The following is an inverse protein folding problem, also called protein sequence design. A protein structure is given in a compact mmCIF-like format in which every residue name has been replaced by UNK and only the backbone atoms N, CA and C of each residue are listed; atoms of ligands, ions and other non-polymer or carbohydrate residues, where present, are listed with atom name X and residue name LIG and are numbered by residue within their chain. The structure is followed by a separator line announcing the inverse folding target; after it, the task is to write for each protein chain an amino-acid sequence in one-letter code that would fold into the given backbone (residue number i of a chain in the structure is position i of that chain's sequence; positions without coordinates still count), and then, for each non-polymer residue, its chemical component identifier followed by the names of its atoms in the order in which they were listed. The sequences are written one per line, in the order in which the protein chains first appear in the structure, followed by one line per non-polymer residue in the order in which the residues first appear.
data_IF_600637967766
#
_entry.id   IF_600637967766
#
_cell.length_a   1.000
_cell.length_b   1.000
_cell.length_c   1.000
_cell.angle_alpha   90.00
_cell.angle_beta   90.00
_cell.angle_gamma   90.00
#
_symmetry.space_group_name_H-M   'P 1'
#
loop_
_entity.id
_entity.type
_entity.pdbx_description
1 polymer ?
#
# COMPACT_ATOMS: atom_id res chain seq x y z
N UNK A 1 10.50 -20.90 -12.98
CA UNK A 1 9.06 -20.03 -12.57
C UNK A 1 8.64 -19.27 -13.80
N UNK A 2 7.64 -19.25 -14.20
CA UNK A 2 6.76 -18.70 -15.16
C UNK A 2 6.79 -17.20 -14.25
N UNK A 3 7.01 -15.83 -15.75
CA UNK A 3 6.89 -14.43 -15.11
C UNK A 3 5.83 -14.09 -14.46
N UNK A 4 5.73 -13.59 -13.21
CA UNK A 4 4.29 -12.86 -12.97
C UNK A 4 3.90 -12.29 -14.00
N UNK A 5 2.76 -12.26 -14.05
CA UNK A 5 1.20 -11.87 -14.94
C UNK A 5 1.04 -10.55 -13.90
N UNK A 6 0.88 -9.43 -14.55
CA UNK A 6 0.81 -7.85 -13.65
C UNK A 6 -0.42 -7.78 -14.71
N UNK A 7 -1.63 -7.68 -13.85
CA UNK A 7 -2.70 -6.66 -14.43
C UNK A 7 -2.76 -5.15 -14.51
N UNK A 8 -2.85 -4.58 -15.25
CA UNK A 8 -2.74 -2.64 -15.09
C UNK A 8 -3.31 -2.27 -15.92
N UNK A 9 -4.35 -1.66 -15.19
CA UNK A 9 -5.56 -1.25 -15.08
C UNK A 9 -5.32 0.60 -16.03
N UNK A 10 -5.73 0.98 -17.01
CA UNK A 10 -5.98 2.23 -17.44
C UNK A 10 -6.19 3.60 -17.03
N UNK A 11 -7.12 3.32 -15.87
CA UNK A 11 -7.41 4.29 -15.23
C UNK A 11 -8.43 5.51 -16.04
N UNK A 12 -8.44 6.81 -16.03
CA UNK A 12 -9.33 7.58 -16.87
C UNK A 12 -8.36 7.91 -17.70
N UNK A 13 -9.47 7.69 -19.10
CA UNK A 13 -8.54 7.97 -20.67
C UNK A 13 -8.23 9.48 -20.74
N UNK A 14 -9.31 10.56 -19.75
CA UNK A 14 -8.99 11.80 -20.34
C UNK A 14 -7.75 12.26 -19.47
N UNK A 15 -7.28 11.50 -18.27
CA UNK A 15 -6.29 11.88 -17.21
C UNK A 15 -4.63 11.69 -17.85
N UNK A 16 -3.93 11.15 -16.97
CA UNK A 16 -2.28 11.16 -17.14
C UNK A 16 -2.59 9.37 -17.37
N UNK A 17 -2.90 8.46 -17.29
CA UNK A 17 -3.28 7.64 -17.08
C UNK A 17 -2.47 6.31 -17.90
N UNK A 18 -2.91 6.64 -19.21
CA UNK A 18 -1.91 6.38 -20.21
C UNK A 18 -0.73 6.88 -20.56
N UNK A 19 -0.58 8.10 -20.59
CA UNK A 19 1.02 8.53 -20.61
C UNK A 19 1.97 7.86 -19.69
N UNK A 20 1.57 7.75 -18.52
CA UNK A 20 2.40 6.83 -18.00
C UNK A 20 2.53 5.62 -17.40
N UNK A 21 1.49 5.18 -18.08
CA UNK A 21 1.39 3.72 -18.38
C UNK A 21 2.63 3.26 -19.21
N UNK A 22 2.27 4.28 -20.39
CA UNK A 22 2.93 3.79 -22.08
C UNK A 22 4.62 3.95 -21.71
N UNK A 23 4.51 5.16 -21.22
CA UNK A 23 5.97 5.73 -20.60
C UNK A 23 6.68 4.64 -19.71
N UNK A 24 5.77 3.92 -18.43
CA UNK A 24 6.17 3.04 -17.54
C UNK A 24 6.64 1.76 -18.33
N UNK A 25 5.97 0.92 -19.03
CA UNK A 25 6.10 -0.19 -19.83
C UNK A 25 7.13 0.24 -21.46
N UNK A 26 6.99 0.94 -21.49
CA UNK A 26 7.72 0.75 -22.96
C UNK A 26 9.70 0.22 -23.25
N UNK A 27 9.59 0.26 -21.67
CA UNK A 27 11.26 -0.32 -21.89
C UNK A 27 10.89 -1.78 -21.83
N UNK A 28 11.94 -2.40 -22.46
CA UNK A 28 11.76 -4.05 -23.13
C UNK A 28 12.45 -4.46 -21.91
N UNK A 29 13.00 -3.76 -21.03
CA UNK A 29 13.48 -5.07 -19.67
C UNK A 29 12.24 -5.01 -18.80
N UNK A 30 10.77 -4.67 -18.75
CA UNK A 30 9.86 -4.82 -18.05
C UNK A 30 9.32 -6.45 -18.45
N UNK A 31 9.66 -6.42 -19.94
CA UNK A 31 8.85 -8.15 -20.35
C UNK A 31 9.99 -8.84 -19.54
N UNK A 32 11.27 -8.49 -19.60
CA UNK A 32 12.20 -9.57 -18.66
C UNK A 32 11.69 -9.77 -17.73
N UNK A 33 11.25 -9.24 -16.18
CA UNK A 33 10.92 -9.49 -15.12
C UNK A 33 9.58 -9.45 -14.61
N UNK A 34 8.95 -9.59 -15.71
CA UNK A 34 7.45 -9.39 -15.63
C UNK A 34 6.77 -10.39 -17.21
N UNK A 35 5.06 -10.21 -16.83
CA UNK A 35 4.45 -10.25 -18.04
C UNK A 35 3.05 -9.32 -17.76
N UNK A 36 2.77 -8.02 -18.94
CA UNK A 36 2.60 -6.81 -18.78
C UNK A 36 0.66 -6.95 -19.55
N UNK A 37 -0.03 -7.16 -18.73
CA UNK A 37 -1.41 -6.98 -19.25
C UNK A 37 -2.03 -5.62 -19.22
N UNK A 38 -2.06 -5.04 -20.10
CA UNK A 38 -2.85 -3.97 -20.23
C UNK A 38 -4.47 -4.16 -20.44
N UNK A 39 -5.30 -3.40 -19.01
CA UNK A 39 -6.78 -3.75 -19.49
C UNK A 39 -7.38 -2.14 -20.08
N UNK A 40 -7.35 -1.76 -20.88
CA UNK A 40 -7.56 -0.76 -21.57
C UNK A 40 -8.27 -0.81 -22.84
N UNK A 41 -7.60 0.38 -24.11
CA UNK A 41 -8.34 -0.03 -25.45
C UNK A 41 -6.95 0.74 -25.97
N UNK A 42 -6.69 -0.65 -27.54
CA UNK A 42 -5.30 -0.27 -28.15
C UNK A 42 -5.36 0.78 -28.93
N UNK A 43 -6.90 1.21 -29.46
CA UNK A 43 -6.82 2.32 -30.67
C UNK A 43 -6.61 3.60 -29.48
N UNK A 44 -7.39 3.63 -28.45
CA UNK A 44 -7.01 4.72 -27.28
C UNK A 44 -5.37 4.91 -26.91
N UNK A 45 -5.05 3.61 -26.71
CA UNK A 45 -3.29 3.27 -26.34
C UNK A 45 -2.29 4.42 -27.57
N UNK A 46 -3.13 3.77 -28.78
CA UNK A 46 -1.92 4.21 -30.10
C UNK A 46 -2.27 5.45 -30.38
N UNK A 47 -3.68 6.30 -30.06
CA UNK A 47 -3.43 7.63 -30.00
C UNK A 47 -2.96 8.27 -29.18
N UNK A 48 -2.99 8.21 -27.64
CA UNK A 48 -2.31 8.49 -26.94
C UNK A 48 -0.52 8.64 -27.60
N UNK A 49 0.01 7.25 -27.31
CA UNK A 49 0.99 7.05 -28.01
C UNK A 49 1.76 8.75 -28.79
N UNK A 50 0.89 8.89 -29.86
CA UNK A 50 1.33 9.50 -30.84
C UNK A 50 1.93 10.98 -30.09
N UNK A 51 0.83 11.15 -28.77
CA UNK A 51 1.14 12.61 -28.24
C UNK A 51 2.56 12.71 -27.51
N UNK A 52 3.00 11.81 -27.40
CA UNK A 52 4.21 11.32 -26.38
C UNK A 52 5.52 11.47 -27.43
N UNK A 53 6.98 11.56 -26.87
CA UNK A 53 8.14 11.55 -27.42
C UNK A 53 7.93 9.91 -28.51
N UNK A 54 8.86 10.17 -29.76
CA UNK A 54 9.34 9.56 -30.83
C UNK A 54 9.22 7.93 -30.36
N UNK A 55 10.26 7.40 -28.96
CA UNK A 55 10.92 6.16 -28.85
C UNK A 55 8.80 5.87 -27.84
N UNK A 56 7.91 6.07 -28.10
CA UNK A 56 7.20 5.60 -27.38
C UNK A 56 5.83 5.29 -28.35
N UNK A 57 6.00 6.14 -29.79
CA UNK A 57 5.05 5.57 -30.79
C UNK A 57 4.60 4.54 -31.83
N UNK A 58 6.09 3.88 -31.36
CA UNK A 58 6.76 2.53 -31.81
C UNK A 58 5.64 1.17 -30.88
N UNK A 59 5.28 1.36 -29.75
CA UNK A 59 4.75 0.48 -29.47
C UNK A 59 3.51 -0.32 -29.65
N UNK A 60 4.12 -1.79 -29.31
CA UNK A 60 3.13 -2.63 -30.42
C UNK A 60 2.35 -3.48 -29.18
N UNK A 61 0.72 -3.78 -29.02
CA UNK A 61 0.27 -4.62 -28.15
C UNK A 61 0.05 -6.60 -29.39
N UNK A 62 0.37 -6.67 -27.76
CA UNK A 62 -0.38 -8.43 -28.11
C UNK A 62 -2.21 -8.64 -27.87
N UNK A 63 -3.18 -8.31 -28.99
CA UNK A 63 -4.55 -8.15 -28.27
C UNK A 63 -4.64 -9.53 -27.76
N UNK A 64 -5.49 -9.53 -26.55
CA UNK A 64 -6.08 -10.85 -26.42
C UNK A 64 -7.75 -10.66 -25.84
N UNK A 65 -8.13 -11.79 -24.96
CA UNK A 65 -9.24 -11.35 -24.82
C UNK A 65 -9.21 -11.79 -22.75
N UNK A 66 -8.48 -12.09 -22.19
CA UNK A 66 -8.06 -12.55 -21.17
C UNK A 66 -6.51 -12.86 -21.29
N UNK A 67 -6.00 -12.39 -19.53
CA UNK A 67 -5.22 -12.67 -18.84
C UNK A 67 -3.92 -13.88 -19.61
N UNK A 68 -5.34 -15.12 -19.42
CA UNK A 68 -4.63 -16.38 -19.61
C UNK A 68 -3.95 -16.80 -21.26
N UNK A 69 -4.12 -15.77 -21.94
CA UNK A 69 -3.67 -15.61 -22.80
C UNK A 69 -2.23 -14.62 -23.41
N UNK A 70 -1.86 -14.18 -22.50
CA UNK A 70 -0.44 -13.44 -22.06
C UNK A 70 0.47 -13.78 -22.79
N UNK A 71 1.37 -13.42 -23.72
CA UNK A 71 2.33 -14.37 -24.29
C UNK A 71 3.24 -13.41 -23.48
N UNK A 72 4.60 -14.28 -22.53
CA UNK A 72 5.44 -13.35 -22.02
C UNK A 72 6.44 -12.76 -23.10
N UNK A 73 7.23 -11.97 -22.54
CA UNK A 73 8.11 -11.32 -23.64
C UNK A 73 7.46 -10.29 -24.23
N UNK A 74 6.13 -9.96 -24.66
CA UNK A 74 5.18 -8.80 -25.20
C UNK A 74 4.32 -7.94 -24.14
N UNK A 75 4.18 -6.70 -24.93
CA UNK A 75 3.02 -5.87 -24.11
C UNK A 75 1.63 -6.47 -24.36
N UNK A 76 0.72 -7.15 -23.19
CA UNK A 76 -0.19 -7.78 -23.48
C UNK A 76 -1.23 -6.44 -23.55
N UNK A 77 -2.63 -6.53 -24.23
CA UNK A 77 -3.86 -5.87 -23.97
C UNK A 77 -4.86 -6.16 -23.82
N UNK A 78 -5.95 -6.16 -23.25
CA UNK A 78 -7.33 -6.70 -23.21
C UNK A 78 -8.11 -5.66 -23.56
N UNK A 79 -8.87 -5.33 -24.61
CA UNK A 79 -10.09 -4.31 -24.86
C UNK A 79 -10.88 -4.66 -23.70
N UNK A 80 -11.06 -3.69 -22.90
CA UNK A 80 -12.26 -3.00 -22.13
C UNK A 80 -13.63 -2.62 -22.64
N UNK A 81 -13.54 -1.51 -23.66
CA UNK A 81 -14.51 -0.64 -24.36
C UNK A 81 -14.14 -0.77 -25.59
N UNK A 82 -15.00 -0.12 -26.29
CA UNK A 82 -14.91 -0.10 -27.90
C UNK A 82 -13.96 1.22 -28.07
N UNK A 83 -13.84 0.88 -29.16
CA UNK A 83 -12.70 2.02 -30.33
C UNK A 83 -13.33 3.29 -30.64
N UNK A 84 -14.64 3.28 -30.12
CA UNK A 84 -15.64 4.93 -30.42
C UNK A 84 -15.69 5.56 -29.30
N UNK A 85 -14.68 5.13 -28.42
CA UNK A 85 -14.57 6.02 -26.98
C UNK A 85 -13.92 7.52 -27.31
N UNK A 86 -14.62 8.63 -27.33
CA UNK A 86 -14.04 10.04 -27.64
C UNK A 86 -13.24 10.54 -26.60
N UNK A 87 -11.96 10.79 -26.63
CA UNK A 87 -11.01 11.51 -25.82
C UNK A 87 -11.20 12.90 -25.63
N UNK A 88 -11.53 13.37 -24.44
CA UNK A 88 -11.53 15.04 -24.04
C UNK A 88 -10.24 14.96 -22.96
N UNK A 89 -9.36 15.18 -23.37
CA UNK A 89 -7.70 15.02 -23.04
C UNK A 89 -7.77 16.53 -21.42
N UNK A 90 -7.37 15.85 -20.52
CA UNK A 90 -7.81 17.38 -19.47
C UNK A 90 -9.24 17.52 -18.72
N UNK A 91 -10.32 16.98 -19.16
CA UNK A 91 -12.07 17.14 -18.90
C UNK A 91 -12.30 15.69 -18.11
N UNK A 92 -13.20 15.54 -17.25
CA UNK A 92 -13.82 14.74 -16.71
C UNK A 92 -14.99 14.72 -17.69
N UNK A 93 -15.05 13.00 -17.75
CA UNK A 93 -16.21 12.97 -18.28
C UNK A 93 -17.28 11.42 -17.83
N UNK A 94 -18.47 11.50 -18.09
CA UNK A 94 -18.62 9.89 -17.49
C UNK A 94 -18.90 8.94 -18.70
N UNK A 95 -18.20 9.14 -19.64
CA UNK A 95 -17.77 7.94 -20.87
C UNK A 95 -16.06 7.93 -20.29
N UNK A 96 -15.76 8.15 -19.78
CA UNK A 96 -14.18 8.40 -19.37
C UNK A 96 -14.08 7.39 -17.98
N UNK A 97 -15.24 7.88 -16.98
CA UNK A 97 -15.77 7.01 -16.08
C UNK A 97 -16.01 5.78 -16.16
N UNK A 98 -17.01 5.93 -17.44
CA UNK A 98 -17.33 3.76 -17.57
C UNK A 98 -16.00 3.00 -18.23
N UNK A 99 -15.23 4.15 -18.89
CA UNK A 99 -13.95 3.29 -19.72
C UNK A 99 -13.20 2.74 -18.33
N UNK A 100 -12.49 3.93 -17.10
CA UNK A 100 -12.33 3.09 -16.27
C UNK A 100 -12.63 2.14 -15.64
N UNK A 101 -13.93 2.02 -14.99
CA UNK A 101 -14.88 0.98 -14.41
C UNK A 101 -14.62 -0.57 -15.01
N UNK A 102 -14.95 -0.39 -16.79
CA UNK A 102 -15.01 -1.63 -17.42
C UNK A 102 -13.38 -2.18 -17.27
N UNK A 103 -12.51 -1.47 -17.49
CA UNK A 103 -10.97 -1.59 -17.20
C UNK A 103 -10.63 -2.53 -15.66
N UNK A 104 -10.85 -1.58 -14.57
CA UNK A 104 -10.97 -2.38 -13.45
C UNK A 104 -12.07 -3.63 -13.24
N UNK A 105 -13.02 -3.72 -13.48
CA UNK A 105 -13.95 -4.58 -13.61
C UNK A 105 -13.63 -5.69 -14.06
N UNK A 106 -12.60 -6.08 -15.13
CA UNK A 106 -12.37 -7.13 -16.36
C UNK A 106 -10.89 -7.03 -15.58
N UNK A 107 -10.00 -6.40 -14.88
CA UNK A 107 -9.02 -6.93 -14.26
C UNK A 107 -9.28 -7.57 -13.16
N UNK A 108 -10.03 -7.29 -12.57
CA UNK A 108 -10.67 -8.13 -11.25
C UNK A 108 -11.08 -9.30 -11.38
N UNK A 109 -11.94 -9.74 -12.65
CA UNK A 109 -12.08 -10.64 -13.02
C UNK A 109 -11.15 -11.60 -13.39
N UNK A 110 -9.88 -11.32 -13.80
CA UNK A 110 -9.33 -12.06 -14.22
C UNK A 110 -7.94 -12.64 -13.17
N UNK A 111 -7.81 -11.39 -12.35
CA UNK A 111 -7.06 -11.69 -10.85
C UNK A 111 -8.51 -12.91 -9.99
N UNK A 112 -9.63 -12.68 -9.76
CA UNK A 112 -10.24 -13.43 -8.98
C UNK A 112 -10.30 -14.95 -9.55
N UNK A 113 -9.86 -15.36 -10.95
CA UNK A 113 -9.92 -16.34 -11.76
C UNK A 113 -8.26 -16.99 -11.71
N UNK A 114 -7.46 -16.28 -10.67
CA UNK A 114 -5.92 -16.48 -10.86
C UNK A 114 -5.04 -16.78 -12.31
N UNK A 115 -5.75 -15.81 -13.34
CA UNK A 115 -5.22 -15.53 -14.48
C UNK A 115 -3.94 -14.33 -14.37
N UNK A 116 -4.11 -13.39 -13.51
CA UNK A 116 -2.81 -12.59 -12.96
C UNK A 116 -2.76 -12.72 -11.65
N UNK A 117 -1.78 -12.10 -11.23
CA UNK A 117 -0.82 -12.27 -9.81
C UNK A 117 -0.87 -11.16 -9.16
N UNK A 118 -0.29 -9.86 -9.94
CA UNK A 118 -0.40 -8.24 -9.27
C UNK A 118 -1.78 -7.62 -10.23
N UNK A 119 -1.97 -6.37 -9.65
CA UNK A 119 -3.00 -5.36 -10.06
C UNK A 119 -2.31 -4.11 -9.61
N UNK A 120 -1.82 -3.93 -10.53
CA UNK A 120 -1.35 -2.12 -10.78
C UNK A 120 -2.37 -1.06 -11.42
N UNK A 121 -2.80 -0.21 -10.53
CA UNK A 121 -3.56 0.45 -10.91
C UNK A 121 -3.00 2.23 -11.48
N UNK A 122 -3.58 2.93 -12.65
CA UNK A 122 -3.76 4.08 -12.72
C UNK A 122 -4.53 4.94 -12.35
N UNK A 123 -4.75 6.01 -12.06
CA UNK A 123 -5.36 7.10 -11.47
C UNK A 123 -6.97 6.82 -11.73
N UNK A 124 -7.81 6.73 -11.23
CA UNK A 124 -9.45 7.16 -11.92
C UNK A 124 -9.95 8.32 -11.31
N UNK A 125 -10.99 8.79 -11.60
CA UNK A 125 -11.79 10.05 -10.77
C UNK A 125 -12.67 9.58 -10.25
N UNK A 126 -12.92 9.96 -9.21
CA UNK A 126 -13.56 9.17 -8.14
C UNK A 126 -14.96 9.77 -8.54
N UNK A 127 -15.65 10.75 -9.04
CA UNK A 127 -16.48 11.50 -9.12
C UNK A 127 -17.20 10.70 -10.84
N UNK A 128 -16.66 10.89 -11.94
CA UNK A 128 -17.23 10.39 -12.81
C UNK A 128 -16.83 9.03 -12.99
N UNK A 129 -16.20 8.02 -12.25
CA UNK A 129 -16.20 6.68 -11.98
C UNK A 129 -17.55 6.37 -11.48
N UNK A 130 -18.38 6.73 -10.36
CA UNK A 130 -19.72 6.52 -10.15
C UNK A 130 -20.77 5.97 -11.13
N UNK A 131 -21.55 4.63 -10.56
CA UNK A 131 -22.25 4.44 -11.33
C UNK A 131 -23.14 3.48 -10.08
N UNK A 132 -24.69 2.77 -10.68
CA UNK A 132 -25.47 1.83 -10.01
C UNK A 132 -24.61 1.42 -9.73
N UNK A 133 -23.70 0.09 -10.53
CA UNK A 133 -22.71 -0.55 -10.27
C UNK A 133 -21.06 -0.19 -9.78
N UNK A 134 -21.00 0.73 -8.75
CA UNK A 134 -19.74 1.39 -8.03
C UNK A 134 -20.19 2.61 -7.75
N UNK A 135 -20.54 2.14 -6.32
CA UNK A 135 -20.90 3.15 -5.36
C UNK A 135 -19.61 3.41 -4.40
N UNK A 136 -18.04 3.36 -4.32
CA UNK A 136 -17.27 3.02 -3.72
C UNK A 136 -16.66 4.77 -3.35
N UNK A 137 -16.04 5.03 -2.69
CA UNK A 137 -14.82 6.17 -2.55
C UNK A 137 -13.83 6.25 -3.67
N UNK A 138 -13.80 5.20 -3.78
CA UNK A 138 -12.15 4.82 -5.06
C UNK A 138 -12.04 3.55 -4.88
N UNK A 139 -10.53 3.28 -5.52
CA UNK A 139 -9.84 1.65 -5.59
C UNK A 139 -10.04 1.10 -4.17
N UNK A 140 -9.71 1.48 -3.44
CA UNK A 140 -9.27 1.04 -2.00
C UNK A 140 -10.62 0.26 -1.90
N UNK A 141 -11.43 0.92 -1.48
CA UNK A 141 -12.78 0.21 -0.88
C UNK A 141 -13.82 -0.76 -1.80
N UNK A 142 -13.63 -0.39 -2.70
CA UNK A 142 -13.80 -1.38 -4.19
C UNK A 142 -13.20 -2.88 -3.98
N UNK A 143 -11.87 -2.57 -3.73
CA UNK A 143 -10.86 -3.75 -3.31
C UNK A 143 -10.99 -4.60 -2.28
N UNK A 144 -10.93 -3.94 -1.27
CA UNK A 144 -11.19 -4.53 -0.26
C UNK A 144 -12.71 -5.30 -0.18
N UNK A 145 -14.17 -5.03 -0.59
CA UNK A 145 -14.97 -5.45 -0.86
C UNK A 145 -14.77 -6.95 -1.48
N UNK A 146 -13.69 -6.71 -2.36
CA UNK A 146 -13.65 -8.20 -4.09
C UNK A 146 -12.64 -8.97 -3.12
N UNK A 147 -11.60 -8.64 -2.50
CA UNK A 147 -10.11 -9.48 -2.16
C UNK A 147 -10.28 -9.46 -0.40
N UNK A 148 -10.65 -8.57 0.02
CA UNK A 148 -9.77 -8.66 1.87
C UNK A 148 -10.78 -9.66 2.11
N UNK A 149 -9.90 -10.51 3.40
CA UNK A 149 -10.39 -11.83 3.63
C UNK A 149 -11.63 -11.38 5.11
N UNK A 150 -11.01 -10.66 5.43
CA UNK A 150 -11.54 -10.05 6.94
C UNK A 150 -12.26 -8.98 7.05
N UNK A 151 -12.69 -8.51 5.74
CA UNK A 151 -13.52 -7.34 5.32
C UNK A 151 -12.75 -5.94 5.19
N UNK A 152 -11.73 -5.88 5.64
CA UNK A 152 -10.94 -4.54 5.95
C UNK A 152 -9.38 -4.80 5.30
N UNK A 153 -9.16 -3.42 4.97
CA UNK A 153 -7.72 -3.07 4.17
C UNK A 153 -7.29 -1.74 4.96
N UNK A 154 -5.45 -2.64 4.76
CA UNK A 154 -5.00 -0.87 5.11
C UNK A 154 -4.31 0.00 4.19
N UNK A 155 -4.51 1.27 4.05
CA UNK A 155 -3.77 1.62 3.29
C UNK A 155 -2.52 2.65 3.98
N UNK A 156 -1.12 2.08 2.95
CA UNK A 156 0.22 2.35 3.14
C UNK A 156 0.79 3.11 2.20
N UNK A 157 1.32 4.18 2.83
CA UNK A 157 2.18 4.94 1.66
C UNK A 157 3.64 4.27 1.61
N UNK A 158 4.51 4.24 0.67
CA UNK A 158 5.85 3.11 1.03
C UNK A 158 6.30 3.95 0.17
N UNK A 159 7.77 4.22 0.30
CA UNK A 159 9.56 4.47 -0.36
C UNK A 159 10.30 4.00 0.52
N UNK A 160 11.40 4.42 0.40
CA UNK A 160 12.17 4.06 0.47
C UNK A 160 12.90 4.73 2.34
N UNK A 161 12.41 6.39 2.23
CA UNK A 161 12.77 6.72 3.76
C UNK A 161 12.00 6.73 4.68
N UNK A 162 10.46 6.01 4.33
CA UNK A 162 9.23 5.92 5.23
C UNK A 162 8.22 5.00 4.87
N UNK A 163 7.84 4.08 5.81
CA UNK A 163 6.15 3.46 5.25
C UNK A 163 5.26 3.82 6.49
N UNK A 164 4.41 4.48 5.43
CA UNK A 164 2.96 4.98 6.85
C UNK A 164 1.98 4.19 6.40
N UNK A 165 1.42 3.84 7.80
CA UNK A 165 -0.06 3.05 7.35
C UNK A 165 -1.26 4.79 8.18
N UNK A 166 -2.11 4.52 7.78
CA UNK A 166 -3.28 4.92 8.28
C UNK A 166 -4.49 4.46 8.86
N UNK A 167 -5.05 5.08 10.41
CA UNK A 167 -6.54 4.32 10.77
C UNK A 167 -7.87 5.07 10.18
N UNK A 168 -7.61 6.68 9.68
CA UNK A 168 -8.37 6.83 8.81
C UNK A 168 -7.76 7.45 7.47
N UNK A 169 -8.86 6.85 6.54
CA UNK A 169 -8.54 7.77 5.14
C UNK A 169 -9.34 9.05 5.01
N UNK A 170 -9.69 8.79 4.06
CA UNK A 170 -10.54 10.15 3.25
C UNK A 170 -12.20 10.11 4.33
N UNK A 171 -11.87 10.39 5.69
CA UNK A 171 -12.98 11.66 6.24
C UNK A 171 -12.74 13.06 6.66
N UNK A 172 -13.67 13.57 6.90
CA UNK A 172 -13.58 14.99 7.41
C UNK A 172 -13.24 14.84 8.65
N UNK A 173 -12.10 15.93 8.59
CA UNK A 173 -11.25 16.21 9.97
C UNK A 173 -11.95 16.30 11.17
N UNK A 174 -13.33 16.84 11.11
CA UNK A 174 -14.68 16.79 12.20
C UNK A 174 -15.06 15.49 12.55
N UNK A 175 -14.93 14.38 12.10
CA UNK A 175 -15.22 13.04 11.78
C UNK A 175 -13.80 12.17 12.54
N UNK A 176 -13.10 12.56 12.36
CA UNK A 176 -11.81 11.73 12.91
C UNK A 176 -11.89 11.36 14.55
N UNK A 177 -12.17 12.26 15.27
CA UNK A 177 -12.29 11.69 16.51
C UNK A 177 -13.14 10.48 17.02
N UNK A 178 -14.07 10.40 16.23
CA UNK A 178 -15.20 9.53 16.39
C UNK A 178 -14.62 7.98 15.19
N UNK A 179 -13.37 8.30 14.91
CA UNK A 179 -13.45 6.83 13.94
C UNK A 179 -12.14 6.35 15.03
N UNK A 180 -11.36 7.01 15.45
CA UNK A 180 -10.43 6.63 16.52
C UNK A 180 -10.78 5.99 17.36
N UNK A 181 -11.16 4.43 17.60
CA UNK A 181 -11.70 3.33 18.07
C UNK A 181 -10.07 2.47 18.71
N UNK A 182 -10.27 1.82 20.02
CA UNK A 182 -9.40 0.84 20.36
C UNK A 182 -9.20 -0.15 19.23
N UNK A 183 -10.51 -0.54 18.87
CA UNK A 183 -10.37 -1.97 18.23
C UNK A 183 -9.86 -1.46 16.75
N UNK A 184 -10.43 -0.44 16.49
CA UNK A 184 -9.86 0.08 15.05
C UNK A 184 -8.18 -0.12 14.84
N UNK A 185 -7.99 0.64 16.26
CA UNK A 185 -6.20 0.77 16.15
C UNK A 185 -5.62 -0.43 16.02
N UNK A 186 -6.16 -1.42 16.86
CA UNK A 186 -5.59 -2.97 16.92
C UNK A 186 -5.65 -3.62 15.70
N UNK A 187 -7.25 -3.31 14.79
CA UNK A 187 -7.41 -4.16 13.29
C UNK A 187 -6.25 -3.66 12.86
N UNK A 188 -6.03 -1.87 13.08
CA UNK A 188 -4.83 -1.70 11.92
C UNK A 188 -3.15 -2.35 12.27
N UNK A 189 -3.05 -2.32 13.75
CA UNK A 189 -1.62 -2.66 14.21
C UNK A 189 -1.36 -4.23 13.55
N UNK A 190 -2.43 -4.88 13.67
CA UNK A 190 -2.60 -6.20 13.24
C UNK A 190 -2.18 -6.28 11.43
N UNK A 191 -2.99 -5.87 10.82
CA UNK A 191 -2.72 -5.67 9.71
C UNK A 191 -1.57 -5.15 8.96
N UNK A 192 -1.03 -4.25 9.69
CA UNK A 192 0.16 -3.44 9.19
C UNK A 192 1.01 -4.33 9.93
N UNK A 193 1.46 -5.15 10.30
CA UNK A 193 2.77 -6.02 11.65
C UNK A 193 2.34 -7.21 10.36
N UNK A 194 1.53 -7.97 10.18
CA UNK A 194 1.24 -9.13 9.57
C UNK A 194 2.01 -8.51 8.18
N UNK A 195 1.61 -7.12 7.53
CA UNK A 195 2.19 -6.80 6.20
C UNK A 195 3.74 -6.69 6.37
N UNK A 196 4.10 -5.93 7.18
CA UNK A 196 5.47 -6.32 7.45
C UNK A 196 6.36 -7.56 7.15
N UNK A 197 5.54 -8.34 8.07
CA UNK A 197 6.36 -9.75 7.93
C UNK A 197 6.21 -10.26 6.49
N UNK A 198 4.91 -10.28 5.99
CA UNK A 198 5.14 -11.28 4.58
C UNK A 198 5.05 -10.68 3.68
N UNK A 199 5.11 -9.52 3.46
CA UNK A 199 5.52 -8.72 2.19
C UNK A 199 6.46 -7.73 2.22
N UNK A 200 6.90 -7.21 3.32
CA UNK A 200 8.55 -6.56 3.52
C UNK A 200 9.14 -7.54 4.22
N UNK A 201 9.27 -8.70 4.40
CA UNK A 201 10.27 -9.93 5.34
C UNK A 201 10.81 -9.14 6.33
N UNK A 202 9.72 -8.26 7.26
CA UNK A 202 10.54 -7.93 8.94
C UNK A 202 9.82 -8.43 9.75
N UNK A 203 10.89 -9.42 9.91
CA UNK A 203 10.67 -10.67 11.17
C UNK A 203 9.64 -10.05 12.75
N UNK A 204 10.24 -9.01 12.95
CA UNK A 204 9.89 -8.58 14.31
C UNK A 204 9.74 -6.71 14.38
N UNK A 205 8.76 -6.13 13.19
CA UNK A 205 8.48 -4.97 12.65
C UNK A 205 8.21 -3.84 14.31
N UNK A 206 9.00 -2.74 14.21
CA UNK A 206 8.89 -1.88 15.29
C UNK A 206 7.73 -0.80 14.39
N UNK A 207 6.72 -0.80 15.25
CA UNK A 207 5.87 -0.31 14.86
C UNK A 207 5.41 1.45 15.63
N UNK A 208 5.86 2.53 15.05
CA UNK A 208 5.24 3.73 15.85
C UNK A 208 4.19 4.05 15.66
N UNK A 209 3.44 4.62 17.10
CA UNK A 209 2.07 5.11 16.15
C UNK A 209 2.09 6.50 16.98
N UNK A 210 1.04 6.88 16.34
CA UNK A 210 1.26 9.03 16.45
C UNK A 210 -0.11 9.19 17.49
N UNK A 211 0.20 10.15 18.25
CA UNK A 211 -0.48 10.38 19.00
C UNK A 211 -2.16 11.68 17.94
N UNK A 212 -3.24 11.41 18.79
CA UNK A 212 -4.22 12.38 17.54
C UNK A 212 -3.97 13.68 17.94
N UNK A 213 -4.04 14.12 19.09
CA UNK A 213 -4.01 15.81 19.93
C UNK A 213 -2.59 16.16 19.45
N UNK A 214 -1.92 17.58 19.25
CA UNK A 214 -0.76 17.89 19.73
C UNK A 214 -0.25 17.79 21.11
N UNK A 215 1.07 17.86 21.29
CA UNK A 215 1.73 17.21 22.12
C UNK A 215 1.46 16.16 22.99
N UNK A 216 0.98 15.24 22.24
CA UNK A 216 -0.01 13.97 22.75
C UNK A 216 -1.34 13.84 23.83
N UNK A 217 -1.40 15.04 23.86
CA UNK A 217 -2.84 15.20 24.91
C UNK A 217 -2.22 15.88 26.11
N UNK A 218 -1.30 16.32 25.82
CA UNK A 218 -0.77 16.58 27.30
C UNK A 218 -1.05 16.81 28.32
N UNK A 219 -0.93 15.41 28.76
CA UNK A 219 -1.59 14.92 29.80
C UNK A 219 -3.39 15.14 30.24
N UNK A 220 -3.88 14.81 29.09
CA UNK A 220 -5.45 15.29 28.80
C UNK A 220 -5.63 16.84 28.87
N UNK A 221 -4.94 17.81 29.01
CA UNK A 221 -5.38 19.28 28.95
C UNK A 221 -5.88 19.47 27.23
N UNK A 222 -4.59 19.10 26.51
CA UNK A 222 -5.68 19.49 25.03
C UNK A 222 -6.53 18.03 24.29
N UNK A 223 -7.02 17.32 25.21
CA UNK A 223 -7.52 16.07 24.73
C UNK A 223 -7.46 15.12 25.62
N UNK A 224 -7.93 13.72 25.14
CA UNK A 224 -7.89 13.14 26.21
C UNK A 224 -7.53 11.16 25.66
N UNK A 225 -8.33 11.42 23.86
CA UNK A 225 -7.93 10.13 23.20
C UNK A 225 -6.84 9.77 23.15
N UNK A 226 -5.55 9.98 23.74
CA UNK A 226 -4.17 9.65 24.07
C UNK A 226 -4.49 8.40 25.32
N UNK A 227 -4.77 8.57 26.40
CA UNK A 227 -5.40 8.56 27.64
C UNK A 227 -6.24 7.37 27.69
N UNK A 228 -7.64 7.51 26.80
CA UNK A 228 -8.35 6.77 26.73
C UNK A 228 -8.88 5.99 25.81
N UNK A 229 -8.38 6.08 24.57
CA UNK A 229 -8.11 5.01 23.44
C UNK A 229 -6.89 4.67 22.98
N UNK A 230 -6.18 5.73 22.91
CA UNK A 230 -4.65 5.23 22.02
C UNK A 230 -3.62 4.42 23.34
N UNK A 231 -3.23 4.76 24.21
CA UNK A 231 -2.45 4.03 24.90
C UNK A 231 -3.07 2.69 25.50
N UNK A 232 -4.61 2.70 25.83
CA UNK A 232 -5.00 1.66 26.36
C UNK A 232 -4.92 0.08 24.93
N UNK A 233 -4.90 0.61 23.45
CA UNK A 233 -4.62 -0.10 22.73
C UNK A 233 -3.07 -0.55 22.07
N UNK A 234 -2.49 0.28 22.46
CA UNK A 234 -1.36 -0.17 22.85
C UNK A 234 -0.67 -0.77 23.94
N UNK A 235 -1.11 -0.70 24.63
CA UNK A 235 -0.56 -1.61 25.67
C UNK A 235 -1.66 -3.45 25.67
N UNK A 236 -2.65 -3.04 24.63
CA UNK A 236 -3.22 -4.60 24.62
C UNK A 236 -2.85 -4.78 23.03
N UNK A 237 -2.03 -4.06 22.52
CA UNK A 237 -1.15 -4.88 21.21
C UNK A 237 0.31 -5.41 21.98
N UNK A 238 0.56 -4.42 22.55
CA UNK A 238 2.04 -5.38 22.99
C UNK A 238 1.63 -6.77 24.31
N UNK A 239 0.73 -6.87 25.01
CA UNK A 239 0.32 -8.05 25.39
C UNK A 239 0.05 -9.00 24.45
N UNK A 240 -0.24 -8.83 23.09
CA UNK A 240 -0.24 -9.73 22.03
C UNK A 240 0.79 -9.75 20.90
N UNK A 241 1.73 -9.52 21.84
CA UNK A 241 3.56 -9.32 21.05
C UNK A 241 4.00 -8.51 19.98
N UNK A 242 2.95 -7.75 19.46
CA UNK A 242 3.08 -6.45 18.66
C UNK A 242 4.55 -5.81 19.22
N UNK A 243 5.36 -5.39 18.43
CA UNK A 243 6.25 -4.16 19.01
C UNK A 243 5.93 -2.71 18.63
N UNK A 244 5.33 -2.35 19.38
CA UNK A 244 4.60 -0.69 19.24
C UNK A 244 5.55 0.03 19.86
N UNK A 245 5.42 1.35 19.74
CA UNK A 245 5.70 2.22 20.74
C UNK A 245 4.78 3.49 20.38
N UNK A 246 4.50 4.20 20.99
CA UNK A 246 3.68 5.83 21.37
C UNK A 246 3.30 5.76 22.56
N UNK A 247 1.47 6.32 22.49
CA UNK A 247 1.77 7.27 21.55
C UNK A 247 2.32 8.37 21.51
N UNK A 248 3.48 9.10 19.78
CA UNK A 248 4.15 10.17 19.63
C UNK A 248 3.50 11.61 19.52
N UNK A 249 3.79 12.27 19.73
CA UNK A 249 3.35 13.74 19.33
C UNK A 249 3.91 13.80 17.71
N UNK A 250 3.13 14.18 17.30
CA UNK A 250 3.50 13.95 15.48
C UNK A 250 4.43 15.00 15.20
N UNK A 251 4.22 16.35 15.45
CA UNK A 251 5.29 17.06 15.08
C UNK A 251 6.68 16.63 15.58
N UNK A 252 7.01 16.45 16.94
CA UNK A 252 8.12 16.35 17.37
C UNK A 252 8.71 14.97 16.98
N UNK A 253 7.62 13.94 16.56
CA UNK A 253 8.56 12.75 15.96
C UNK A 253 8.57 12.87 14.58
N UNK A 254 8.40 13.73 13.50
CA UNK A 254 8.84 13.90 12.32
C UNK A 254 9.74 14.77 12.23
N UNK A 255 9.57 16.31 13.13
CA UNK A 255 10.65 17.00 13.23
C UNK A 255 12.12 16.87 13.48
N UNK A 256 12.21 15.49 14.67
CA UNK A 256 13.43 14.93 14.97
C UNK A 256 13.59 13.93 14.23
N UNK A 257 13.19 13.68 13.31
CA UNK A 257 13.53 12.48 12.25
C UNK A 257 13.68 11.35 12.57
N UNK A 258 12.77 10.99 14.12
CA UNK A 258 12.89 9.34 14.75
C UNK A 258 11.94 8.59 14.20
N UNK A 259 11.41 8.77 12.93
CA UNK A 259 11.00 7.92 11.97
C UNK A 259 11.95 6.59 10.84
N UNK A 260 13.01 6.93 11.15
CA UNK A 260 14.12 6.62 10.80
C UNK A 260 14.81 5.09 11.91
N UNK A 261 13.98 4.91 13.24
CA UNK A 261 14.11 4.21 14.03
C UNK A 261 13.23 3.06 13.66
N UNK A 262 11.73 3.18 13.03
CA UNK A 262 10.88 2.45 12.94
C UNK A 262 10.63 1.67 11.41
N UNK A 263 9.88 0.35 11.51
CA UNK A 263 9.80 -0.20 10.20
C UNK A 263 8.71 0.26 9.34
N UNK A 264 7.99 1.10 10.02
CA UNK A 264 6.87 1.91 9.66
C UNK A 264 5.98 2.71 11.35
N UNK A 265 5.51 3.53 10.74
CA UNK A 265 4.40 4.63 10.90
C UNK A 265 2.89 4.54 11.32
N UNK A 266 2.16 4.16 12.12
CA UNK A 266 0.44 4.23 11.98
C UNK A 266 0.01 5.57 12.57
N UNK A 267 -0.27 6.52 11.60
CA UNK A 267 -0.93 7.68 12.00
C UNK A 267 -2.24 7.87 11.89
N UNK A 268 -2.69 8.69 12.69
CA UNK A 268 -3.97 8.55 12.83
C UNK A 268 -5.14 8.87 12.06
N UNK A 269 -4.84 9.83 11.36
CA UNK A 269 -5.37 10.53 10.04
C UNK A 269 -5.01 11.02 8.77
N UNK A 270 -5.06 10.74 7.94
CA UNK A 270 -4.85 11.03 6.50
C UNK A 270 -3.44 12.29 6.47
N UNK A 271 -3.73 13.80 6.56
CA UNK A 271 -2.68 14.75 6.58
C UNK A 271 -1.84 14.59 7.51
N UNK A 272 -1.92 13.80 8.34
CA UNK A 272 -1.04 13.60 10.15
C UNK A 272 0.65 13.00 9.29
N UNK A 273 -0.20 11.76 8.24
CA UNK A 273 1.06 11.15 7.74
C UNK A 273 1.20 11.68 6.18
N UNK A 274 0.32 11.50 5.57
CA UNK A 274 0.72 12.07 4.76
C UNK A 274 1.60 13.29 4.25
N UNK A 275 1.70 14.54 4.60
CA UNK A 275 2.17 16.02 4.24
C UNK A 275 3.74 15.32 4.55
N UNK A 276 3.98 14.76 5.91
CA UNK A 276 5.73 14.63 6.29
C UNK A 276 6.31 13.31 5.06
N UNK A 277 5.14 12.61 4.66
CA UNK A 277 5.41 11.26 4.05
C UNK A 277 5.66 12.54 2.28
N UNK A 278 4.90 12.87 1.78
CA UNK A 278 5.39 13.58 0.41
C UNK A 278 5.90 14.57 0.17
N UNK A 279 6.61 15.05 1.82
CA UNK A 279 7.43 16.21 1.98
C UNK A 279 8.94 15.69 1.83
N UNK A 280 9.27 14.24 2.08
CA UNK A 280 10.49 13.36 2.05
C UNK A 280 10.75 12.48 1.16
N UNK A 281 9.42 12.25 -0.33
CA UNK A 281 9.07 11.65 -1.11
C UNK A 281 8.04 11.69 -1.76
N UNK A 282 7.75 12.39 -2.84
CA UNK A 282 7.07 12.51 -3.88
C UNK A 282 6.79 11.10 -5.03
N UNK A 283 7.75 10.25 -4.69
CA UNK A 283 7.25 9.17 -5.64
C UNK A 283 7.09 8.12 -5.53
N UNK A 284 6.39 8.40 -4.05
CA UNK A 284 5.86 7.08 -3.14
C UNK A 284 5.03 6.03 -3.28
N UNK A 285 4.54 4.86 -3.33
CA UNK A 285 3.56 4.13 -3.86
C UNK A 285 2.69 4.19 -2.98
N UNK A 286 1.51 4.22 -3.45
CA UNK A 286 -0.10 3.57 -2.45
C UNK A 286 -0.15 1.77 -2.65
N UNK A 287 0.10 1.60 -1.15
CA UNK A 287 -0.32 0.18 -1.41
C UNK A 287 -0.96 -0.29 -0.48
N UNK A 288 -2.16 -1.18 -0.87
CA UNK A 288 -3.23 -1.47 -0.11
C UNK A 288 -2.79 -2.60 0.72
N UNK A 289 -2.42 -2.54 1.74
CA UNK A 289 -2.30 -4.14 2.28
C UNK A 289 -3.58 -4.83 2.86
N UNK A 290 -3.24 -6.22 3.20
CA UNK A 290 -4.56 -7.13 3.80
C UNK A 290 -5.28 -7.65 2.43
N UNK A 291 -4.96 -7.51 1.48
CA UNK A 291 -5.77 -8.28 0.34
C UNK A 291 -5.37 -9.52 -0.20
N UNK A 292 -5.97 -10.06 -0.70
CA UNK A 292 -5.56 -11.46 -0.95
C UNK A 292 -4.66 -11.64 -2.25
N UNK A 293 -4.69 -10.07 -3.12
CA UNK A 293 -3.83 -10.04 -3.96
C UNK A 293 -2.75 -9.12 -3.77
N UNK A 294 -2.03 -8.83 -4.54
CA UNK A 294 -0.96 -7.13 -4.46
C UNK A 294 -1.66 -6.48 -5.05
N UNK A 295 -2.28 -5.47 -4.38
CA UNK A 295 -2.19 -4.14 -5.40
C UNK A 295 -1.25 -3.28 -4.94
N UNK A 296 -1.03 -2.42 -5.93
CA UNK A 296 -0.38 -0.73 -5.82
C UNK A 296 -0.49 0.11 -6.82
N UNK A 297 -0.40 1.32 -6.54
CA UNK A 297 -0.35 2.54 -7.35
C UNK A 297 0.26 3.41 -7.22
N UNK A 298 0.86 4.24 -8.30
CA UNK A 298 1.02 5.74 -8.09
C UNK A 298 0.21 6.26 -7.03
N UNK A 299 1.05 7.34 -6.55
CA UNK A 299 0.98 8.46 -5.35
C UNK A 299 0.50 9.77 -6.16
N UNK A 300 -0.73 9.48 -7.42
CA UNK A 300 -1.22 10.55 -7.38
C UNK A 300 -1.98 10.61 -8.01
N UNK A 301 -3.08 11.75 -8.44
CA UNK A 301 -4.30 11.63 -9.58
C UNK A 301 -4.27 11.75 -10.80
N UNK A 302 -5.76 11.93 -10.89
CA UNK A 302 -5.72 11.87 -12.83
C UNK A 302 -4.91 12.97 -13.56
N UNK A 303 -4.68 14.38 -12.63
CA UNK A 303 -3.96 15.22 -13.06
C UNK A 303 -4.11 15.75 -14.60
N UNK A 304 -5.40 15.87 -14.66
CA UNK A 304 -6.37 16.48 -15.96
C UNK A 304 -5.25 17.75 -16.54
N UNK A 305 -5.31 18.28 -16.37
CA UNK A 305 -3.85 19.77 -16.61
C UNK A 305 -2.93 19.43 -16.94
N UNK A 306 -2.23 18.32 -16.73
CA UNK A 306 -1.30 17.60 -17.44
C UNK A 306 -1.50 16.53 -18.41
N UNK A 307 -2.60 16.48 -18.72
CA UNK A 307 -3.29 15.41 -19.68
C UNK A 307 -2.60 15.95 -20.99
N UNK A 308 -1.96 15.05 -21.90
CA UNK A 308 -2.18 14.93 -23.40
C UNK A 308 -0.47 15.90 -23.33
N UNK A 309 0.03 16.41 -22.35
CA UNK A 309 1.42 17.38 -22.65
C UNK A 309 2.67 16.61 -22.77
N UNK A 310 2.74 15.44 -22.67
CA UNK A 310 3.76 14.60 -22.43
C UNK A 310 4.88 15.13 -20.99
N UNK A 311 4.68 15.67 -20.30
CA UNK A 311 4.83 16.27 -19.32
C UNK A 311 5.03 15.24 -17.46
N UNK A 312 4.43 14.17 -17.66
CA UNK A 312 3.74 13.56 -16.82
C UNK A 312 5.31 12.20 -16.61
N UNK A 313 5.15 12.63 -14.88
CA UNK A 313 6.54 11.69 -15.04
C UNK A 313 5.98 10.40 -14.33
N UNK A 314 6.89 9.16 -15.18
CA UNK A 314 6.27 8.05 -14.50
C UNK A 314 6.89 7.09 -13.55
N UNK A 315 7.83 7.72 -13.04
CA UNK A 315 8.70 7.16 -11.93
C UNK A 315 7.64 6.32 -10.70
N UNK A 316 6.50 7.17 -10.41
CA UNK A 316 5.66 6.71 -8.89
C UNK A 316 5.30 5.37 -9.56
N UNK A 317 4.50 5.22 -10.60
CA UNK A 317 4.09 4.06 -11.62
C UNK A 317 5.18 2.73 -11.63
N UNK A 318 6.54 3.08 -12.27
CA UNK A 318 7.63 2.28 -12.02
C UNK A 318 7.92 1.66 -11.07
N UNK A 319 8.07 2.91 -9.82
CA UNK A 319 8.04 1.97 -8.50
C UNK A 319 6.53 1.28 -7.80
N UNK A 320 5.58 1.28 -8.41
CA UNK A 320 4.50 0.73 -7.57
C UNK A 320 4.79 -0.57 -8.41
N UNK A 321 5.09 -0.74 -9.85
CA UNK A 321 5.53 -2.10 -10.40
C UNK A 321 6.41 -2.56 -9.83
N UNK A 322 7.68 -2.06 -9.35
CA UNK A 322 8.72 -3.21 -9.00
C UNK A 322 8.39 -3.19 -7.52
N UNK A 323 7.85 -2.50 -7.00
CA UNK A 323 7.37 -2.99 -5.43
C UNK A 323 6.42 -3.90 -5.25
N UNK A 324 5.46 -3.66 -6.43
CA UNK A 324 4.53 -5.27 -6.76
C UNK A 324 5.48 -6.48 -6.84
N UNK A 325 6.32 -6.89 -7.54
CA UNK A 325 7.24 -7.50 -7.82
C UNK A 325 7.59 -8.13 -7.04
N UNK A 326 8.38 -7.04 -5.95
CA UNK A 326 9.10 -7.62 -4.87
C UNK A 326 8.22 -8.09 -3.85
N UNK A 327 7.00 -7.72 -3.65
CA UNK A 327 5.95 -7.81 -2.52
C UNK A 327 5.12 -9.44 -2.95
N UNK A 328 5.05 -9.59 -4.59
CA UNK A 328 4.86 -10.94 -4.71
C UNK A 328 6.06 -12.20 -4.83
N UNK A 329 7.14 -11.68 -4.89
CA UNK A 329 8.25 -12.83 -5.00
C UNK A 329 8.11 -13.14 -3.28
N UNK A 330 8.07 -11.78 -2.51
CA UNK A 330 8.51 -12.02 -0.40
C UNK A 330 7.58 -12.71 -0.09
N UNK A 331 6.28 -12.85 -0.53
CA UNK A 331 4.71 -13.54 -0.16
C UNK A 331 5.05 -14.94 -0.97
N UNK A 332 5.51 -15.02 -2.07
CA UNK A 332 5.40 -16.77 -2.43
C UNK A 332 6.59 -17.45 -1.73
N UNK A 333 7.85 -16.81 -1.70
CA UNK A 333 9.05 -17.40 -0.49
C UNK A 333 8.42 -17.42 0.96
N UNK A 334 7.87 -16.50 1.27
CA UNK A 334 7.44 -16.67 2.85
C UNK A 334 6.42 -18.13 2.90
N UNK A 335 5.19 -18.31 1.79
CA UNK A 335 4.58 -19.38 1.54
C UNK A 335 5.45 -20.16 1.54
N UNK A 336 6.43 -20.60 0.86
CA UNK A 336 6.69 -22.00 0.87
C UNK A 336 8.14 -21.93 2.40
N UNK A 337 8.40 -21.63 2.61
CA UNK A 337 9.55 -21.11 3.81
C UNK A 337 8.07 -22.01 5.11
N UNK A 338 7.22 -21.25 5.10
CA UNK A 338 6.22 -21.97 6.19
C UNK A 338 5.09 -22.86 6.09
N UNK A 339 5.22 -23.46 4.48
CA UNK A 339 4.60 -25.00 4.28
C UNK A 339 4.98 -25.94 4.88
N UNK A 340 6.62 -26.28 5.59
CA UNK A 340 7.35 -27.09 6.27
C UNK A 340 7.39 -26.43 7.54
N UNK A 341 7.09 -25.90 8.24
CA UNK A 341 7.94 -25.45 9.56
C UNK A 341 9.25 -26.69 10.44
N UNK A 342 9.79 -26.33 10.55
CA UNK A 342 10.73 -27.36 11.71
C UNK A 342 9.76 -27.28 12.73
N UNK A 343 9.45 -29.03 13.40
CA UNK A 343 8.57 -29.01 14.73
C UNK A 343 9.88 -28.65 15.48
N UNK A 344 9.90 -27.56 16.49
CA UNK A 344 10.50 -27.42 17.77
C UNK A 344 10.07 -27.85 18.63
N UNK A 345 10.34 -29.17 19.36
CA UNK A 345 9.53 -29.49 20.29
C UNK A 345 10.19 -28.79 21.53
N UNK A 346 9.20 -28.56 22.54
CA UNK A 346 9.03 -27.62 23.74
C UNK A 346 10.34 -27.98 24.42
N UNK A 347 11.74 -27.30 24.48
CA UNK A 347 12.61 -27.59 25.30
C UNK A 347 12.23 -27.20 26.82
N UNK A 348 11.95 -28.26 27.70
CA UNK A 348 12.01 -28.70 29.35
C UNK A 348 13.02 -27.72 29.46
N UNK A 349 12.55 -26.41 29.68
CA UNK A 349 13.75 -25.56 31.11
C UNK A 349 13.66 -26.50 32.09
N UNK A 350 14.57 -27.23 32.39
CA UNK A 350 15.15 -27.57 33.73
C UNK A 350 15.33 -26.23 34.57
N UNK A 351 14.41 -25.75 35.31
CA UNK A 351 15.07 -24.71 36.25
C UNK A 351 15.81 -24.96 37.25
N UNK A 352 17.37 -25.06 36.38
CA UNK A 352 18.84 -25.25 37.21
C UNK A 352 18.51 -24.23 38.12
N UNK A 353 18.67 -24.84 39.41
CA UNK A 353 18.36 -24.19 41.17
C UNK A 353 19.45 -22.69 40.81
N UNK A 354 18.55 -21.86 41.40
CA UNK A 354 19.24 -20.57 41.75
C UNK A 354 20.52 -20.40 43.03
N UNK A 355 21.30 -20.24 42.18
CA UNK A 355 22.50 -19.79 42.72
C UNK A 355 22.26 -19.00 44.11
N UNK A 356 22.51 -20.05 45.49
CA UNK A 356 22.20 -19.65 46.76
C UNK A 356 23.08 -18.24 46.90
N UNK A 357 23.06 -17.26 47.07
CA UNK A 357 24.06 -16.27 47.19
C UNK A 357 24.57 -16.68 48.46
N UNK A 358 25.94 -16.79 49.06
CA UNK A 358 26.46 -17.08 50.19
C UNK A 358 25.68 -15.57 50.98
N UNK A 359 25.57 -16.17 52.48
CA UNK A 359 24.93 -15.26 53.32
C UNK A 359 26.25 -14.53 53.37
N UNK A 360 26.31 -12.95 53.50
CA UNK A 360 27.06 -11.74 53.70
C UNK A 360 27.66 -12.13 55.13
N UNK A 361 28.80 -12.62 55.38
CA UNK A 361 29.41 -11.72 56.57
C UNK A 361 29.34 -10.80 57.21
N UNK A 362 28.83 -10.72 58.57
CA UNK A 362 28.93 -9.78 59.22
C UNK A 362 30.50 -9.61 59.80
N UNK A 363 30.79 -8.05 59.29
CA UNK A 363 32.05 -7.20 59.31
C UNK A 363 32.17 -6.59 60.74
N UNK A 364 32.17 -7.37 61.79
CA UNK A 364 32.06 -7.09 63.37
C UNK A 364 32.66 -5.26 63.72
N UNK A 365 31.99 -4.78 64.28
CA UNK A 365 33.06 -3.56 64.68
C UNK A 365 34.07 -3.38 65.47
N UNK A 366 35.22 -3.39 65.41
CA UNK A 366 36.33 -3.17 65.86
C UNK A 366 36.59 -1.35 65.93
N UNK A 367 36.21 -0.73 67.17
CA UNK A 367 36.37 0.72 67.60
C UNK A 367 37.80 0.67 68.62
N UNK A 368 38.62 0.78 68.69
CA UNK A 368 39.62 1.41 69.60
C UNK A 368 40.63 2.34 69.05
N UNK A 369 40.91 3.77 69.28
CA UNK A 369 42.07 4.64 69.52
C UNK A 369 42.10 5.47 68.06
#
# INVERSE_FOLDING_TARGET
MNKPVVAITAGDPNGVGYEILLKGIADPHICQICTPVVYGNAAVAKKLAQTLDEEFRGLQFNLIDEAAQAKEGKLNLVTCYPDTLKLNLGVSTPEAGRASLASLQKACRDLQRGKADILLTAPINKENIQSDSFRFSGHTEYLTQQFAADGDSLMMMVSEAMRVALVCNHVPVSRVPEMITGERILAKLHTLNRTLQQDFSIRAPRIAVLALNPHAGDNGLIGTEEQTVIAPALEKAKEENLCVFGPYSADGFFGAGKYIHFDAVLAMYHDQGLIPFKTLDMNGVNFTAGLSIVRTSPDHGTAYDLAGKNTANPQSFRHALYMALDILRTRRENAEISSNPLKVEPREYKKQGMFERPAKEEFAKEETL
#
